data_IF_865038111962
#
_entry.id   IF_865038111962
#
_cell.length_a   1.000
_cell.length_b   1.000
_cell.length_c   1.000
_cell.angle_alpha   90.00
_cell.angle_beta   90.00
_cell.angle_gamma   90.00
#
_symmetry.space_group_name_H-M   'P 1'
#
loop_
_entity.id
_entity.type
_entity.pdbx_description
1 polymer ?
#
# COMPACT_ATOMS: atom_id res chain seq x y z
N UNK A 1 -18.18 -2.13 10.19
CA UNK A 1 -17.67 -2.57 11.57
C UNK A 1 -16.58 -3.07 11.94
N UNK A 2 -16.03 -2.12 12.79
CA UNK A 2 -14.43 -2.42 13.57
C UNK A 2 -14.90 -3.46 14.44
N UNK A 3 -15.96 -3.43 15.49
CA UNK A 3 -15.74 -4.48 16.61
C UNK A 3 -15.95 -5.99 16.11
N UNK A 4 -16.88 -6.17 15.08
CA UNK A 4 -17.39 -7.13 13.99
C UNK A 4 -15.61 -7.72 13.43
N UNK A 5 -15.30 -7.11 13.22
CA UNK A 5 -13.84 -7.35 12.38
C UNK A 5 -12.66 -7.91 13.27
N UNK A 6 -12.77 -7.31 14.41
CA UNK A 6 -12.21 -7.34 15.97
C UNK A 6 -12.75 -8.68 16.38
N UNK A 7 -13.89 -9.24 16.59
CA UNK A 7 -14.62 -10.31 16.65
C UNK A 7 -13.91 -11.52 16.40
N UNK A 8 -13.91 -11.33 14.51
CA UNK A 8 -13.47 -11.94 13.94
C UNK A 8 -12.11 -12.79 14.34
N UNK A 9 -11.52 -11.45 14.09
CA UNK A 9 -9.69 -12.22 14.32
C UNK A 9 -9.48 -12.74 15.33
N UNK A 10 -9.86 -12.12 16.40
CA UNK A 10 -9.85 -12.80 17.75
C UNK A 10 -10.03 -14.79 17.65
N UNK A 11 -10.76 -14.74 16.65
CA UNK A 11 -10.85 -16.49 16.66
C UNK A 11 -9.43 -17.12 16.45
N UNK A 12 -9.48 -18.24 17.18
CA UNK A 12 -8.36 -19.09 16.92
C UNK A 12 -7.82 -19.54 15.15
N UNK A 13 -8.63 -19.76 14.82
CA UNK A 13 -8.24 -20.11 13.07
C UNK A 13 -7.89 -18.67 12.27
N UNK A 14 -7.90 -17.33 12.99
CA UNK A 14 -7.41 -16.25 12.28
C UNK A 14 -6.06 -15.90 13.00
N UNK A 15 -6.58 -14.26 13.12
CA UNK A 15 -5.10 -14.28 14.48
C UNK A 15 -4.97 -14.71 15.84
N UNK A 16 -6.19 -14.89 16.41
CA UNK A 16 -5.95 -15.89 17.90
C UNK A 16 -5.90 -15.18 18.97
N UNK A 17 -6.00 -13.58 18.93
CA UNK A 17 -5.02 -13.29 19.88
C UNK A 17 -6.69 -12.50 20.80
N UNK A 18 -6.51 -11.95 22.41
CA UNK A 18 -7.69 -12.22 22.73
C UNK A 18 -8.19 -9.94 22.40
N UNK A 19 -9.32 -10.71 22.52
CA UNK A 19 -10.52 -9.52 21.66
C UNK A 19 -10.02 -8.20 22.51
N UNK A 20 -9.89 -7.94 23.50
CA UNK A 20 -9.08 -6.38 24.17
C UNK A 20 -7.99 -6.23 23.38
N UNK A 21 -6.76 -7.30 23.22
CA UNK A 21 -5.31 -7.10 22.65
C UNK A 21 -5.70 -6.03 20.93
N UNK A 22 -6.50 -6.76 20.71
CA UNK A 22 -6.89 -6.54 18.81
C UNK A 22 -7.99 -4.90 18.77
N UNK A 23 -8.68 -5.23 19.68
CA UNK A 23 -9.72 -4.19 19.85
C UNK A 23 -8.64 -2.76 20.16
N UNK A 24 -7.71 -2.88 20.98
CA UNK A 24 -6.76 -1.65 21.62
C UNK A 24 -6.17 -0.36 20.01
N UNK A 25 -6.00 -1.50 18.89
CA UNK A 25 -5.56 -0.38 17.61
C UNK A 25 -6.55 -0.47 16.66
N UNK A 26 -7.62 -1.14 16.81
CA UNK A 26 -8.65 -1.73 15.32
C UNK A 26 -9.56 -0.05 15.82
N UNK A 27 -9.98 -0.32 16.92
CA UNK A 27 -11.51 0.21 17.44
C UNK A 27 -11.46 1.51 17.23
N UNK A 28 -10.28 2.59 17.19
CA UNK A 28 -10.04 3.77 17.15
C UNK A 28 -10.01 4.58 18.29
N UNK A 29 -9.54 4.31 19.53
CA UNK A 29 -8.84 3.80 20.31
C UNK A 29 -7.42 3.82 20.65
N UNK A 30 -6.53 3.97 21.34
CA UNK A 30 -4.89 3.02 21.96
C UNK A 30 -5.22 3.75 23.38
N UNK A 31 -4.95 2.97 23.82
CA UNK A 31 -4.45 2.69 25.18
C UNK A 31 -2.56 2.33 25.36
N UNK A 32 -2.03 3.42 25.55
CA UNK A 32 -0.40 3.55 25.67
C UNK A 32 0.28 2.92 26.86
N UNK A 33 -0.49 3.08 28.10
CA UNK A 33 -0.24 2.79 29.01
C UNK A 33 -1.59 2.70 30.11
N UNK A 34 -1.57 2.01 30.96
CA UNK A 34 -2.65 1.80 32.10
C UNK A 34 -3.35 3.16 32.17
N UNK A 35 -5.04 3.60 31.56
CA UNK A 35 -5.41 4.63 31.92
C UNK A 35 -5.33 5.91 31.34
N UNK A 36 -4.08 6.02 29.65
CA UNK A 36 -4.33 6.47 29.22
C UNK A 36 -4.46 6.29 27.91
N UNK A 37 -5.66 6.05 27.86
CA UNK A 37 -6.58 5.78 26.33
C UNK A 37 -7.02 7.15 25.89
N UNK A 38 -6.43 6.99 24.60
CA UNK A 38 -6.53 8.02 23.46
C UNK A 38 -7.37 7.94 22.41
N UNK A 39 -8.21 9.09 21.35
CA UNK A 39 -8.70 8.75 20.16
C UNK A 39 -7.52 8.84 19.58
N UNK A 40 -7.61 7.80 18.98
CA UNK A 40 -6.44 7.56 17.36
C UNK A 40 -7.40 7.05 16.22
N UNK A 41 -8.33 7.71 15.39
CA UNK A 41 -9.32 6.87 14.68
C UNK A 41 -8.30 6.68 13.43
N UNK A 42 -7.12 6.96 12.92
CA UNK A 42 -6.19 7.11 11.93
C UNK A 42 -5.24 6.30 12.35
N UNK A 43 -5.20 5.31 13.37
CA UNK A 43 -4.52 4.31 14.18
C UNK A 43 -4.15 3.17 12.76
N UNK A 44 -5.26 2.83 12.45
CA UNK A 44 -5.59 1.69 11.48
C UNK A 44 -6.33 2.04 10.48
N UNK A 45 -6.34 2.50 9.06
CA UNK A 45 -7.46 2.64 8.03
C UNK A 45 -7.32 1.95 7.36
N UNK A 46 -8.33 1.00 7.03
CA UNK A 46 -8.88 0.41 5.93
C UNK A 46 -9.54 1.19 4.31
N UNK A 47 -10.20 1.66 4.89
CA UNK A 47 -10.80 2.31 3.38
C UNK A 47 -10.97 3.99 3.48
N UNK A 48 -11.08 4.42 4.26
CA UNK A 48 -10.30 6.06 4.00
C UNK A 48 -9.11 6.47 3.10
N UNK A 49 -9.50 7.42 2.09
CA UNK A 49 -8.27 7.55 1.31
C UNK A 49 -7.81 6.66 0.74
N UNK A 50 -8.64 5.67 0.28
CA UNK A 50 -8.23 4.62 -0.88
C UNK A 50 -7.54 3.54 -0.46
N UNK A 51 -6.79 3.58 0.53
CA UNK A 51 -6.55 2.37 1.56
C UNK A 51 -6.46 1.24 1.24
N UNK A 52 -7.01 0.77 1.01
CA UNK A 52 -7.30 -0.62 0.50
C UNK A 52 -7.63 -0.69 -1.53
N UNK A 53 -7.35 0.02 -2.09
CA UNK A 53 -7.06 -0.07 -3.63
C UNK A 53 -6.03 -0.20 -3.95
N UNK A 54 -5.63 -1.37 -4.60
CA UNK A 54 -4.43 -1.97 -5.14
C UNK A 54 -3.72 -0.78 -6.25
N UNK A 55 -3.16 0.05 -5.25
CA UNK A 55 -2.55 1.02 -6.48
C UNK A 55 -1.10 0.49 -6.93
N UNK A 56 -0.79 0.35 -8.49
CA UNK A 56 0.38 0.12 -8.93
C UNK A 56 1.80 0.78 -8.24
N UNK A 57 1.41 2.01 -7.86
CA UNK A 57 2.79 2.91 -7.42
C UNK A 57 2.72 2.25 -6.28
N UNK A 58 1.80 1.45 -4.99
CA UNK A 58 2.34 0.39 -4.28
C UNK A 58 3.53 -0.56 -4.20
N UNK A 59 2.41 -1.55 -5.03
CA UNK A 59 3.30 -2.60 -5.27
C UNK A 59 4.94 -2.04 -6.04
N UNK A 60 5.29 -0.95 -6.68
CA UNK A 60 6.28 -0.58 -7.56
C UNK A 60 6.76 -0.45 -6.28
N UNK A 61 6.71 0.31 -5.25
CA UNK A 61 7.04 0.89 -4.03
C UNK A 61 7.84 -0.43 -3.17
N UNK A 62 6.99 -1.20 -3.46
CA UNK A 62 8.05 -2.70 -2.30
C UNK A 62 8.70 -2.77 -3.00
N UNK A 63 8.74 -3.55 -4.17
CA UNK A 63 9.70 -3.76 -5.71
C UNK A 63 11.17 -2.72 -5.32
N UNK A 64 11.30 -1.24 -5.22
CA UNK A 64 12.11 -0.72 -5.13
C UNK A 64 12.65 -1.21 -3.95
N UNK A 65 12.26 -1.14 -2.76
CA UNK A 65 12.85 -1.47 -1.20
C UNK A 65 13.25 -3.23 -1.47
N UNK A 66 12.89 -4.02 -1.95
CA UNK A 66 13.14 -5.30 -2.22
C UNK A 66 14.30 -5.16 -3.13
N UNK A 67 14.89 -4.22 -3.98
CA UNK A 67 15.87 -4.03 -4.95
C UNK A 67 16.83 -3.35 -3.99
N UNK A 68 16.59 -2.44 -3.12
CA UNK A 68 17.29 -1.61 -2.09
C UNK A 68 17.99 -1.98 -1.11
N UNK A 69 16.93 -3.34 -0.94
CA UNK A 69 17.61 -4.04 0.46
C UNK A 69 18.64 -5.37 -0.13
N UNK A 70 18.22 -5.77 -1.40
CA UNK A 70 19.30 -6.89 -2.23
C UNK A 70 18.34 -8.28 -2.45
N UNK A 71 16.93 -8.39 -1.89
CA UNK A 71 16.18 -9.08 -2.52
C UNK A 71 15.91 -9.46 -3.72
N UNK A 72 16.21 -8.26 -4.48
CA UNK A 72 16.12 -8.54 -5.80
C UNK A 72 17.55 -8.02 -6.12
N UNK A 73 18.50 -8.77 -6.73
CA UNK A 73 20.18 -8.40 -6.72
C UNK A 73 20.58 -8.16 -7.78
N UNK A 74 19.79 -7.99 -8.72
CA UNK A 74 20.02 -7.51 -10.58
C UNK A 74 19.13 -6.26 -10.48
N UNK A 75 19.52 -5.47 -11.71
CA UNK A 75 18.99 -4.20 -12.19
C UNK A 75 18.06 -4.33 -12.85
N UNK A 76 16.68 -3.95 -12.64
CA UNK A 76 15.49 -3.98 -13.38
C UNK A 76 15.29 -2.70 -14.12
N UNK A 77 14.69 -2.55 -15.40
CA UNK A 77 14.07 -1.60 -16.20
C UNK A 77 13.06 -0.55 -15.48
N UNK A 78 12.22 0.27 -15.42
CA UNK A 78 11.44 1.19 -14.93
C UNK A 78 10.23 0.31 -15.67
N UNK A 79 10.13 -0.34 -16.75
CA UNK A 79 9.04 -0.91 -17.34
C UNK A 79 8.72 -2.45 -17.01
N UNK A 80 9.64 -3.12 -16.22
CA UNK A 80 9.92 -4.42 -15.41
C UNK A 80 9.12 -3.92 -14.06
N UNK A 81 9.00 -2.84 -13.55
CA UNK A 81 8.58 -2.74 -11.98
C UNK A 81 6.86 -2.15 -12.36
N UNK A 82 6.46 -1.92 -13.59
CA UNK A 82 5.55 -1.69 -14.03
C UNK A 82 4.91 -2.90 -14.04
N UNK A 83 5.48 -3.48 -15.41
CA UNK A 83 4.85 -5.38 -15.81
C UNK A 83 4.76 -5.96 -14.68
N UNK A 84 5.41 -6.01 -13.17
CA UNK A 84 5.41 -6.89 -11.78
C UNK A 84 4.10 -6.75 -11.51
N UNK A 85 4.20 -5.14 -11.29
CA UNK A 85 2.45 -4.02 -10.62
C UNK A 85 1.88 -4.52 -11.44
N UNK A 86 1.35 -4.87 -12.57
CA UNK A 86 0.01 -5.13 -13.40
C UNK A 86 -0.20 -6.61 -12.95
N UNK A 87 0.49 -7.29 -13.18
CA UNK A 87 0.63 -9.08 -12.83
C UNK A 87 0.71 -9.17 -11.59
N UNK A 88 0.70 -8.92 -10.56
CA UNK A 88 0.07 -8.68 -9.36
C UNK A 88 -0.79 -7.96 -8.24
N UNK A 89 -1.07 -6.71 -8.78
CA UNK A 89 -2.10 -6.13 -8.30
C UNK A 89 -3.31 -5.60 -9.02
N UNK A 90 -4.62 -5.69 -8.76
CA UNK A 90 -5.37 -6.37 -10.13
C UNK A 90 -6.81 -4.74 -9.76
N UNK A 91 -6.58 -3.97 -9.89
CA UNK A 91 -7.34 -2.60 -9.58
C UNK A 91 -9.02 -2.85 -10.16
N UNK A 92 -8.67 -3.40 -10.89
CA UNK A 92 -10.48 -4.13 -11.91
C UNK A 92 -11.04 -4.98 -11.34
N UNK A 93 -10.29 -6.03 -10.68
CA UNK A 93 -11.46 -6.65 -9.65
C UNK A 93 -12.18 -5.71 -8.53
N UNK A 94 -10.93 -4.79 -7.97
CA UNK A 94 -11.45 -3.99 -6.82
C UNK A 94 -12.72 -3.33 -6.98
N UNK A 95 -12.44 -2.29 -8.07
CA UNK A 95 -13.78 -1.83 -8.67
C UNK A 95 -15.08 -2.30 -9.02
N UNK A 96 -14.94 -3.32 -9.41
CA UNK A 96 -16.34 -4.39 -10.11
C UNK A 96 -16.72 -4.81 -8.75
N UNK A 97 -16.07 -5.10 -7.42
CA UNK A 97 -16.68 -5.52 -6.30
C UNK A 97 -17.17 -4.04 -6.03
N UNK A 98 -16.50 -2.92 -6.16
CA UNK A 98 -16.58 -1.66 -5.20
C UNK A 98 -18.67 -1.29 -6.20
N UNK A 99 -18.41 -1.71 -7.20
CA UNK A 99 -19.84 -1.15 -7.76
C UNK A 99 -20.80 -2.07 -7.56
N UNK A 100 -20.89 -3.82 -7.31
CA UNK A 100 -21.50 -4.40 -6.64
C UNK A 100 -22.28 -3.45 -5.24
N UNK A 101 -21.09 -3.23 -4.61
CA UNK A 101 -21.72 -2.50 -3.17
C UNK A 101 -22.17 -0.81 -3.34
N UNK A 102 -21.95 -0.02 -4.38
CA UNK A 102 -22.97 0.78 -4.56
C UNK A 102 -24.04 0.74 -5.59
N UNK A 103 -24.37 -0.52 -5.88
CA UNK A 103 -25.55 -0.75 -6.87
C UNK A 103 -26.44 -1.23 -5.54
N UNK A 104 -25.94 -2.11 -4.33
CA UNK A 104 -26.91 -2.90 -3.19
C UNK A 104 -26.86 -1.42 -2.55
N UNK A 105 -26.55 -0.12 -2.30
CA UNK A 105 -26.63 0.85 -1.69
C UNK A 105 -25.92 0.78 -0.37
N UNK A 106 -24.79 -0.02 -0.21
CA UNK A 106 -24.12 -0.14 0.70
C UNK A 106 -22.49 0.72 0.87
N UNK A 107 -22.37 1.34 0.18
CA UNK A 107 -21.27 2.11 -0.67
C UNK A 107 -21.50 3.38 -1.04
N UNK A 108 -21.27 4.66 -1.14
CA UNK A 108 -21.75 5.79 -1.69
C UNK A 108 -20.20 5.62 -3.50
N UNK A 109 -20.87 5.95 -4.54
CA UNK A 109 -19.82 6.16 -6.18
C UNK A 109 -18.83 6.84 -5.52
N UNK A 110 -19.12 7.91 -4.75
CA UNK A 110 -17.96 8.76 -4.51
C UNK A 110 -17.03 8.67 -3.28
N UNK A 111 -16.76 7.60 -2.56
CA UNK A 111 -15.64 7.01 -2.24
C UNK A 111 -14.48 6.27 -3.01
N UNK A 112 -15.24 6.00 -4.25
CA UNK A 112 -13.81 4.83 -4.71
C UNK A 112 -13.48 5.71 -6.32
N UNK A 113 -11.98 5.50 -6.52
CA UNK A 113 -11.38 5.74 -7.40
C UNK A 113 -11.21 4.98 -8.74
N UNK A 114 -12.39 5.66 -9.48
CA UNK A 114 -13.42 5.18 -10.90
C UNK A 114 -11.98 5.10 -11.62
N UNK A 115 -11.35 6.93 -11.85
CA UNK A 115 -10.78 7.41 -13.08
C UNK A 115 -9.28 7.29 -12.79
N UNK A 116 -9.07 6.49 -11.81
CA UNK A 116 -7.77 6.29 -11.43
C UNK A 116 -6.77 5.42 -12.26
N UNK A 117 -5.92 5.70 -13.00
CA UNK A 117 -4.56 4.98 -13.94
C UNK A 117 -3.70 4.32 -13.05
N UNK A 118 -4.45 3.60 -11.85
CA UNK A 118 -3.70 2.79 -10.96
C UNK A 118 -2.52 3.53 -9.97
N UNK A 119 -2.04 4.91 -10.79
CA UNK A 119 -0.88 5.69 -9.70
C UNK A 119 -1.48 6.87 -9.05
N UNK A 120 -0.67 6.06 -7.51
CA UNK A 120 -1.56 7.35 -6.58
C UNK A 120 -0.48 9.10 -7.05
N UNK A 121 -0.85 9.87 -6.74
CA UNK A 121 -0.57 11.40 -6.95
C UNK A 121 0.66 11.55 -6.04
N UNK A 122 1.80 12.20 -6.40
CA UNK A 122 2.97 12.42 -5.52
C UNK A 122 2.87 12.66 -4.43
N UNK A 123 3.49 12.39 -3.08
CA UNK A 123 3.72 12.59 -1.43
C UNK A 123 4.27 13.94 -1.88
N UNK A 124 3.47 14.84 -1.38
CA UNK A 124 4.65 15.93 -1.32
C UNK A 124 5.96 15.35 -0.34
N UNK A 125 7.28 16.37 -0.60
CA UNK A 125 8.27 16.15 -0.08
C UNK A 125 7.95 16.34 1.68
N UNK A 126 7.40 17.45 2.05
CA UNK A 126 7.26 17.68 3.19
C UNK A 126 6.66 16.77 3.84
N UNK A 127 5.70 15.51 3.23
CA UNK A 127 5.24 14.98 4.12
C UNK A 127 5.69 13.44 4.30
N UNK A 128 7.46 13.68 3.88
CA UNK A 128 7.96 12.38 3.97
C UNK A 128 9.64 12.28 4.42
N UNK A 129 9.58 11.30 5.26
CA UNK A 129 10.73 11.88 6.76
C UNK A 129 11.84 12.17 5.74
N UNK A 130 12.40 11.48 4.21
CA UNK A 130 13.51 12.19 4.10
C UNK A 130 13.78 12.84 2.83
N UNK A 131 12.34 13.63 2.43
CA UNK A 131 12.10 14.83 1.78
C UNK A 131 12.50 14.53 0.23
N UNK A 132 12.41 12.63 -0.02
CA UNK A 132 12.50 11.99 -1.15
C UNK A 132 10.60 11.92 -1.78
N UNK A 133 10.29 13.07 -2.70
CA UNK A 133 8.91 12.56 -4.15
C UNK A 133 9.43 11.44 -4.35
N UNK A 134 7.50 10.35 -4.60
CA UNK A 134 7.73 9.23 -4.72
C UNK A 134 5.97 9.02 -5.54
N UNK A 135 5.98 8.44 -6.59
CA UNK A 135 4.95 8.59 -7.54
C UNK A 135 4.99 7.50 -7.99
N UNK A 136 6.09 6.42 -8.07
CA UNK A 136 5.95 4.96 -8.51
C UNK A 136 6.50 4.96 -10.22
N UNK A 137 6.39 5.84 -11.18
CA UNK A 137 6.76 5.99 -12.37
C UNK A 137 8.11 6.00 -12.84
N UNK A 138 8.96 6.46 -11.91
CA UNK A 138 10.33 6.59 -11.87
C UNK A 138 11.38 5.53 -11.08
N UNK A 139 10.72 4.71 -10.88
CA UNK A 139 11.09 4.09 -10.09
C UNK A 139 12.92 3.42 -9.72
N UNK A 140 13.51 3.78 -11.02
CA UNK A 140 15.06 3.68 -10.49
C UNK A 140 15.66 5.42 -10.43
N UNK A 141 15.00 6.34 -10.67
CA UNK A 141 15.33 7.44 -10.67
C UNK A 141 14.62 7.72 -8.88
N UNK A 142 13.93 6.96 -8.25
CA UNK A 142 13.64 7.18 -7.31
C UNK A 142 14.83 6.37 -6.12
N UNK A 143 15.17 4.94 -6.33
CA UNK A 143 15.67 4.47 -6.14
C UNK A 143 17.62 5.30 -6.32
N UNK A 144 17.87 5.78 -7.24
CA UNK A 144 18.77 6.48 -7.77
C UNK A 144 19.26 7.84 -6.33
N UNK A 145 18.29 8.41 -6.19
CA UNK A 145 17.63 9.71 -4.85
C UNK A 145 17.95 9.09 -3.39
N UNK A 146 17.75 7.76 -3.15
CA UNK A 146 18.32 7.48 -1.78
C UNK A 146 19.43 7.51 -1.37
N UNK A 147 20.16 7.61 -0.52
CA UNK A 147 21.57 7.34 0.21
C UNK A 147 21.79 6.30 0.54
N UNK A 148 20.83 5.35 1.01
CA UNK A 148 21.44 4.14 1.22
C UNK A 148 20.63 3.15 0.64
N UNK A 149 21.40 1.84 0.86
CA UNK A 149 20.84 0.55 -0.08
C UNK A 149 21.31 0.52 -1.24
N UNK A 150 21.30 -0.46 -2.30
CA UNK A 150 21.50 -0.93 -3.43
C UNK A 150 20.88 -0.28 -4.15
N UNK A 151 21.62 0.64 -5.72
CA UNK A 151 20.88 1.31 -6.38
C UNK A 151 19.97 0.76 -7.75
N UNK A 152 18.96 1.07 -8.27
CA UNK A 152 18.86 0.83 -9.11
C UNK A 152 19.38 0.96 -11.01
N UNK A 153 20.31 1.77 -10.96
CA UNK A 153 20.66 2.72 -11.93
C UNK A 153 20.96 1.52 -13.07
N UNK A 154 20.01 2.00 -14.17
CA UNK A 154 20.21 1.07 -15.08
C UNK A 154 20.86 1.84 -16.29
N UNK A 155 21.95 0.58 -15.93
CA UNK A 155 22.31 0.87 -17.91
C UNK A 155 22.04 -0.66 -18.71
N UNK A 156 21.09 -0.86 -18.61
CA UNK A 156 20.99 -2.33 -19.95
C UNK A 156 20.57 -1.34 -21.14
N UNK A 157 21.75 -1.34 -21.14
CA UNK A 157 21.94 -0.87 -23.05
C UNK A 157 21.53 -1.93 -23.42
N UNK A 158 20.34 -2.42 -24.38
CA UNK A 158 20.11 -2.93 -25.46
C UNK A 158 20.25 -4.13 -24.86
N UNK A 159 19.36 -4.86 -23.83
CA UNK A 159 19.36 -6.42 -23.78
C UNK A 159 17.79 -6.85 -23.67
N UNK A 160 16.63 -7.14 -24.73
CA UNK A 160 15.89 -7.77 -24.04
C UNK A 160 15.98 -8.71 -22.78
N UNK A 161 15.27 -8.56 -21.94
CA UNK A 161 15.31 -9.73 -20.60
C UNK A 161 14.34 -10.35 -21.03
N UNK A 162 14.62 -11.52 -21.44
CA UNK A 162 13.37 -12.85 -21.65
C UNK A 162 13.50 -13.74 -20.41
N UNK A 163 12.49 -13.07 -19.57
CA UNK A 163 12.12 -13.35 -18.20
C UNK A 163 10.89 -15.01 -18.62
#
# INVERSE_FOLDING_TARGET
NRPEAVEILSRPEYVGADYDVIANSMTGFFEFEKGDKRDIPDFNVFFRYNATYPFYSDAVWYLTQMRRWGQIDEAKSDAWYDDVARKVYKPAIYLEAARLLVDEGLANEADFPWDSDGYKAPTPAADIIDGIEYDGRTPNGYLDSLSIGLKGAQTVVGTDVKG
#
